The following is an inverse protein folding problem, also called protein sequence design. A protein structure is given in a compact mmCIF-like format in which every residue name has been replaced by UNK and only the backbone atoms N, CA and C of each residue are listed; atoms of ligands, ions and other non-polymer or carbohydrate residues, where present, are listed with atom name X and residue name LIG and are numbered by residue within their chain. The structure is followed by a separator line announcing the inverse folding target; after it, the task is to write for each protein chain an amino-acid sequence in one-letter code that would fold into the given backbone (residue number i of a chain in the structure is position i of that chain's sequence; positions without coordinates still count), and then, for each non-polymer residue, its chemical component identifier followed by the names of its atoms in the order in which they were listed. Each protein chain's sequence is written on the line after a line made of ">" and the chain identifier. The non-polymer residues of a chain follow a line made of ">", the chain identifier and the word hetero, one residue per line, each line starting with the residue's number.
data_IF_958108475263
#
_entry.id   IF_958108475263
#
_cell.length_a   1.000
_cell.length_b   1.000
_cell.length_c   1.000
_cell.angle_alpha   90.00
_cell.angle_beta   90.00
_cell.angle_gamma   90.00
#
_symmetry.space_group_name_H-M   'P 1'
#
loop_
_entity.id
_entity.type
_entity.pdbx_description
1 polymer ?
#
# COMPACT_ATOMS: atom_id res chain seq x y z
N UNK A 1 -22.79 -8.62 -30.32
CA UNK A 1 -21.86 -7.57 -28.77
C UNK A 1 -22.23 -8.43 -27.51
N UNK A 2 -21.74 -9.59 -27.05
CA UNK A 2 -21.88 -10.06 -25.96
C UNK A 2 -21.00 -9.55 -25.12
N UNK A 3 -21.46 -9.34 -24.02
CA UNK A 3 -21.20 -8.50 -22.68
C UNK A 3 -20.12 -9.45 -22.20
N UNK A 4 -18.96 -8.91 -21.85
CA UNK A 4 -17.82 -9.06 -20.35
C UNK A 4 -18.57 -9.15 -19.17
N UNK A 5 -18.35 -10.45 -18.85
CA UNK A 5 -18.56 -10.71 -17.37
C UNK A 5 -17.87 -10.35 -16.51
N UNK A 6 -18.10 -9.06 -16.22
CA UNK A 6 -17.70 -8.53 -14.94
C UNK A 6 -17.43 -9.40 -13.64
N UNK A 7 -17.25 -10.46 -13.61
CA UNK A 7 -16.95 -10.73 -12.27
C UNK A 7 -15.52 -10.27 -11.59
N UNK A 8 -16.39 -9.24 -10.31
CA UNK A 8 -15.26 -8.88 -9.38
C UNK A 8 -14.89 -10.06 -8.66
N UNK A 9 -13.63 -10.14 -8.23
CA UNK A 9 -13.43 -11.08 -7.13
C UNK A 9 -13.68 -11.29 -6.07
N UNK A 10 -14.25 -12.22 -5.38
CA UNK A 10 -14.73 -12.05 -3.87
C UNK A 10 -13.67 -12.44 -3.07
N UNK A 11 -13.45 -11.18 -2.34
CA UNK A 11 -12.30 -11.69 -1.23
C UNK A 11 -13.01 -11.58 0.24
N UNK A 12 -12.02 -12.68 0.59
CA UNK A 12 -12.56 -12.52 2.11
C UNK A 12 -11.94 -11.97 2.89
N UNK A 13 -12.71 -11.83 4.21
CA UNK A 13 -11.75 -10.12 5.27
C UNK A 13 -11.89 -10.94 6.75
N UNK A 14 -11.51 -11.32 7.72
CA UNK A 14 -9.66 -10.18 7.12
C UNK A 14 -8.71 -10.90 6.05
N UNK A 15 -8.00 -10.26 5.72
CA UNK A 15 -7.16 -10.78 5.03
C UNK A 15 -5.78 -9.79 4.90
N UNK A 16 -4.41 -10.73 5.00
CA UNK A 16 -3.25 -9.58 4.61
C UNK A 16 -3.40 -8.64 2.88
N UNK A 17 -2.91 -7.55 2.92
CA UNK A 17 -2.98 -7.18 2.24
C UNK A 17 -1.70 -6.14 1.73
N UNK A 18 -1.10 -6.20 0.67
CA UNK A 18 0.14 -5.89 0.40
C UNK A 18 -0.09 -4.44 -0.39
N UNK A 19 1.01 -3.64 -0.52
CA UNK A 19 0.79 -2.33 -0.99
C UNK A 19 2.66 -1.80 -1.06
N UNK A 20 3.11 -1.79 -2.51
CA UNK A 20 4.01 -1.05 -2.63
C UNK A 20 3.83 0.21 -2.77
N UNK A 21 4.79 1.05 -1.75
CA UNK A 21 4.80 1.61 -1.27
C UNK A 21 6.02 2.84 -1.53
N UNK A 22 6.30 3.82 -2.69
CA UNK A 22 7.58 4.16 -2.71
C UNK A 22 7.82 5.78 -2.04
N UNK A 23 8.84 5.92 -2.08
CA UNK A 23 9.46 7.48 -0.85
C UNK A 23 10.88 7.41 -1.57
N UNK A 24 11.43 8.50 -0.57
CA UNK A 24 12.68 8.80 -0.81
C UNK A 24 13.54 7.68 0.34
N UNK A 25 13.49 7.52 1.22
CA UNK A 25 14.11 7.45 2.55
C UNK A 25 13.28 5.92 3.29
N UNK A 26 13.89 4.76 4.16
CA UNK A 26 13.22 3.98 4.32
C UNK A 26 12.14 4.68 6.30
N UNK A 27 13.05 5.98 7.04
CA UNK A 27 12.46 6.31 7.95
C UNK A 27 11.36 7.42 7.35
N UNK A 28 11.24 7.93 6.60
CA UNK A 28 10.29 8.40 6.08
C UNK A 28 9.27 8.07 5.56
N UNK A 29 9.13 7.06 4.97
CA UNK A 29 8.24 6.10 4.75
C UNK A 29 7.91 5.23 5.87
N UNK A 30 8.54 5.11 6.62
CA UNK A 30 8.67 4.56 7.92
C UNK A 30 7.20 4.94 8.46
N UNK A 31 7.14 6.44 8.94
CA UNK A 31 6.65 7.32 10.04
C UNK A 31 5.50 8.00 8.55
N UNK A 32 5.33 7.62 7.93
CA UNK A 32 4.00 7.78 6.76
C UNK A 32 3.33 6.85 6.71
N UNK A 33 3.93 5.77 7.13
CA UNK A 33 3.02 4.34 7.27
C UNK A 33 2.75 4.68 8.55
N UNK A 34 3.02 4.68 9.95
CA UNK A 34 2.81 5.01 11.08
C UNK A 34 1.42 5.70 11.41
N UNK A 35 2.12 7.18 10.80
CA UNK A 35 0.73 7.90 10.60
C UNK A 35 -0.81 8.02 10.12
N UNK A 36 -0.60 6.83 8.87
CA UNK A 36 -2.38 6.06 7.95
C UNK A 36 -2.30 4.52 8.83
N UNK A 37 -1.40 3.65 9.01
CA UNK A 37 -1.40 2.46 9.32
C UNK A 37 -2.25 2.46 10.96
N UNK A 38 -3.67 2.10 10.65
CA UNK A 38 -3.59 1.42 12.87
C UNK A 38 -3.19 -0.08 12.72
N UNK A 39 -2.46 0.10 13.97
CA UNK A 39 -2.24 -1.28 14.54
C UNK A 39 -0.53 -1.85 13.47
N UNK A 40 -0.62 -3.20 13.88
CA UNK A 40 1.00 -3.77 13.40
C UNK A 40 0.59 -4.05 11.71
N UNK A 41 1.74 -3.93 11.40
CA UNK A 41 1.93 -3.79 9.63
C UNK A 41 3.65 -4.38 9.60
N UNK A 42 3.77 -4.86 8.42
CA UNK A 42 5.49 -5.32 8.53
C UNK A 42 5.90 -4.03 6.88
N UNK A 43 7.25 -3.75 6.93
CA UNK A 43 7.37 -3.04 6.17
C UNK A 43 8.90 -3.60 5.78
N UNK A 44 9.06 -3.47 4.72
CA UNK A 44 10.39 -3.83 3.82
C UNK A 44 10.44 -3.58 2.78
N UNK A 45 11.89 -3.05 2.93
CA UNK A 45 13.04 -2.87 1.78
C UNK A 45 12.74 -3.66 0.35
N UNK A 46 12.01 -3.60 -0.48
CA UNK A 46 12.10 -4.34 -2.10
C UNK A 46 13.00 -3.74 -3.22
N UNK A 47 13.01 -2.98 -3.28
CA UNK A 47 13.92 -1.73 -4.93
C UNK A 47 14.54 -0.71 -4.31
N UNK A 48 15.24 -0.56 -4.90
CA UNK A 48 16.04 1.08 -5.18
C UNK A 48 15.74 1.03 -6.76
N UNK A 49 15.25 2.65 -7.26
CA UNK A 49 14.81 2.95 -8.60
C UNK A 49 16.30 3.04 -8.67
N UNK A 50 16.31 2.97 -10.42
CA UNK A 50 17.30 2.88 -11.27
C UNK A 50 18.60 4.34 -11.07
N UNK A 51 17.97 5.11 -10.43
CA UNK A 51 18.67 6.40 -10.66
C UNK A 51 19.31 6.72 -8.92
N UNK A 52 18.31 5.70 -7.97
CA UNK A 52 18.60 5.72 -6.66
C UNK A 52 18.19 7.14 -5.80
N UNK A 53 17.19 7.76 -6.72
CA UNK A 53 16.31 8.92 -6.28
C UNK A 53 15.30 8.16 -5.27
N UNK A 54 14.88 7.27 -5.91
CA UNK A 54 13.70 6.44 -4.57
C UNK A 54 13.91 4.98 -4.42
N UNK A 55 13.11 4.57 -3.44
CA UNK A 55 12.64 3.57 -2.80
C UNK A 55 11.70 2.85 -2.58
N UNK A 56 11.54 1.70 -2.89
CA UNK A 56 10.22 0.86 -3.12
C UNK A 56 10.54 0.11 -1.74
N UNK A 57 9.35 0.13 -1.17
CA UNK A 57 8.83 -1.16 -0.05
C UNK A 57 7.92 -1.70 -0.04
N UNK A 58 7.53 -2.87 0.57
CA UNK A 58 6.36 -3.79 0.42
C UNK A 58 5.86 -3.46 1.75
N UNK A 59 4.43 -3.00 1.79
CA UNK A 59 3.76 -2.86 2.94
C UNK A 59 2.63 -3.90 3.19
N UNK A 60 2.57 -5.01 3.70
CA UNK A 60 1.58 -5.89 4.60
C UNK A 60 0.91 -5.52 5.57
N UNK A 61 0.06 -5.42 5.73
CA UNK A 61 -1.50 -4.98 6.33
C UNK A 61 -2.25 -6.28 6.70
N UNK A 62 -3.25 -6.82 7.80
CA UNK A 62 -4.16 -6.87 7.99
C UNK A 62 -5.39 -6.11 7.45
N UNK A 63 -6.06 -6.55 6.68
CA UNK A 63 -7.28 -5.69 6.41
C UNK A 63 -8.99 -6.16 6.51
N UNK A 64 -9.29 -5.51 7.50
CA UNK A 64 -11.09 -6.01 7.30
C UNK A 64 -12.14 -5.81 6.97
N UNK A 65 -11.73 -5.32 5.92
CA UNK A 65 -12.86 -4.65 4.69
C UNK A 65 -12.17 -3.97 3.31
N UNK A 66 -12.83 -4.03 2.71
CA UNK A 66 -12.81 -3.47 1.44
C UNK A 66 -12.76 -1.85 1.68
N UNK A 67 -13.49 -1.10 2.16
CA UNK A 67 -13.39 0.35 2.92
C UNK A 67 -12.06 0.37 3.34
N UNK A 68 -11.58 -0.22 4.39
CA UNK A 68 -10.28 -0.29 5.01
C UNK A 68 -9.33 -0.14 4.23
N UNK A 69 -9.54 -1.09 3.47
CA UNK A 69 -8.40 -1.43 2.39
C UNK A 69 -8.31 -0.19 1.20
N UNK A 70 -9.52 0.05 0.84
CA UNK A 70 -9.62 1.40 0.40
C UNK A 70 -9.18 2.71 0.71
N UNK A 71 -9.60 2.94 1.93
CA UNK A 71 -9.13 3.99 2.90
C UNK A 71 -7.86 4.29 2.87
N UNK A 72 -6.74 3.21 3.37
CA UNK A 72 -5.40 3.07 3.53
C UNK A 72 -4.65 3.19 2.32
N UNK A 73 -5.36 2.87 0.90
CA UNK A 73 -4.62 2.94 0.09
C UNK A 73 -4.49 4.95 -0.49
N UNK A 74 -5.80 4.89 -0.31
CA UNK A 74 -6.29 6.48 -0.51
C UNK A 74 -5.26 7.47 0.46
N UNK A 75 -5.27 7.35 1.36
CA UNK A 75 -4.24 7.92 2.85
C UNK A 75 -3.18 8.00 2.52
N UNK A 76 -2.22 6.77 2.17
CA UNK A 76 -1.11 6.64 1.56
C UNK A 76 -0.57 7.29 0.52
N UNK A 77 -1.64 7.11 -0.33
CA UNK A 77 -1.49 8.15 -1.84
C UNK A 77 -1.44 9.35 -1.41
N UNK A 78 -2.24 10.23 -0.34
CA UNK A 78 -2.20 11.36 -0.09
C UNK A 78 -1.07 11.72 0.56
N UNK A 79 -0.42 11.15 1.22
CA UNK A 79 0.99 11.65 2.16
C UNK A 79 2.26 12.01 1.53
N UNK A 80 2.43 13.13 1.87
CA UNK A 80 3.66 14.23 1.57
C UNK A 80 4.75 13.49 0.93
N UNK A 81 4.91 12.25 1.99
CA UNK A 81 6.45 11.34 2.00
C UNK A 81 6.15 10.37 1.36
N UNK A 82 5.30 10.10 0.54
CA UNK A 82 4.56 8.65 -0.05
C UNK A 82 4.72 9.33 -1.74
N UNK A 83 5.14 9.00 -2.82
CA UNK A 83 4.69 9.40 -3.73
C UNK A 83 4.21 8.58 -4.71
N UNK A 84 4.53 7.31 -4.81
CA UNK A 84 3.43 6.38 -5.67
C UNK A 84 2.89 5.22 -4.40
N UNK A 85 1.78 4.24 -4.67
CA UNK A 85 1.26 3.17 -4.25
C UNK A 85 0.57 2.31 -4.95
N UNK A 86 1.26 1.34 -5.43
CA UNK A 86 0.77 0.15 -6.29
C UNK A 86 0.31 -0.79 -5.38
#
# INVERSE_FOLDING_TARGET
>A
MIRLNNFMPHIEYPTEWKYSVIGYDYERVRRAVEEVVPGEFSLKFSNMSSQGTYQSFLLVVTVESEEMRESLFYSLKRHKDIFHVL
#
